data_IF_872103515497
#
_entry.id   IF_872103515497
#
_cell.length_a   1.000
_cell.length_b   1.000
_cell.length_c   1.000
_cell.angle_alpha   90.00
_cell.angle_beta   90.00
_cell.angle_gamma   90.00
#
_symmetry.space_group_name_H-M   'P 1'
#
loop_
_entity.id
_entity.type
_entity.pdbx_description
1 polymer ?
#
# COMPACT_ATOMS: atom_id res chain seq x y z
N UNK A 1 6.45 -22.45 -7.96
CA UNK A 1 5.99 -24.20 -8.71
C UNK A 1 6.94 -24.86 -8.72
N UNK A 2 8.08 -24.20 -9.53
CA UNK A 2 9.21 -24.77 -10.58
C UNK A 2 10.04 -25.60 -9.42
N UNK A 3 10.17 -24.56 -8.40
CA UNK A 3 11.31 -25.17 -7.21
C UNK A 3 11.00 -26.17 -6.50
N UNK A 4 9.70 -26.51 -5.81
CA UNK A 4 9.03 -27.42 -5.58
C UNK A 4 9.35 -28.85 -6.33
N UNK A 5 9.06 -28.56 -7.60
CA UNK A 5 8.91 -29.77 -8.73
C UNK A 5 10.32 -30.48 -8.95
N UNK A 6 11.47 -29.07 -8.63
CA UNK A 6 12.83 -29.55 -8.64
C UNK A 6 13.24 -30.05 -7.52
N UNK A 7 13.04 -30.13 -6.16
CA UNK A 7 13.09 -30.41 -5.14
C UNK A 7 12.78 -31.56 -4.94
N UNK A 8 11.75 -32.17 -5.58
CA UNK A 8 10.84 -33.41 -5.44
C UNK A 8 11.56 -34.22 -6.23
N UNK A 9 11.69 -34.15 -7.68
CA UNK A 9 12.60 -34.59 -7.94
C UNK A 9 13.94 -35.48 -7.93
N UNK A 10 14.79 -34.11 -7.00
CA UNK A 10 16.02 -34.67 -6.66
C UNK A 10 15.91 -35.43 -5.21
N UNK A 11 14.75 -34.91 -4.57
CA UNK A 11 14.75 -36.00 -3.54
C UNK A 11 14.55 -37.74 -4.36
N UNK A 12 13.59 -38.05 -4.95
CA UNK A 12 13.37 -38.96 -5.39
C UNK A 12 14.47 -39.68 -5.84
N UNK A 13 15.12 -39.19 -6.94
CA UNK A 13 16.52 -40.21 -7.07
C UNK A 13 17.29 -39.96 -6.30
N UNK A 14 17.67 -38.78 -5.04
CA UNK A 14 18.70 -39.13 -3.92
C UNK A 14 18.02 -40.40 -3.05
N UNK A 15 16.82 -40.77 -3.11
CA UNK A 15 16.27 -42.10 -2.13
C UNK A 15 16.71 -42.87 -3.26
N UNK A 16 15.94 -43.32 -4.34
CA UNK A 16 16.06 -44.14 -5.34
C UNK A 16 17.81 -44.22 -5.51
N UNK A 17 18.89 -43.92 -5.48
CA UNK A 17 19.98 -44.32 -5.44
C UNK A 17 20.53 -44.64 -4.31
N UNK A 18 20.20 -44.25 -3.20
CA UNK A 18 20.64 -45.07 -1.67
C UNK A 18 19.64 -46.30 -1.83
N UNK A 19 18.29 -46.75 -2.18
CA UNK A 19 17.87 -47.63 -2.50
C UNK A 19 19.06 -48.77 -3.52
N UNK A 20 19.49 -48.38 -4.07
CA UNK A 20 20.31 -49.15 -4.97
C UNK A 20 21.77 -49.62 -4.89
N UNK A 21 22.04 -48.38 -3.91
CA UNK A 21 23.39 -48.43 -3.45
C UNK A 21 23.21 -49.50 -1.52
N UNK A 22 22.64 -49.64 -0.93
CA UNK A 22 22.08 -50.75 -0.50
C UNK A 22 22.13 -49.70 0.81
N UNK A 23 22.21 -48.79 0.96
CA UNK A 23 21.94 -48.24 2.42
C UNK A 23 21.57 -48.32 3.05
N UNK A 24 21.83 -47.56 4.71
CA UNK A 24 21.06 -48.37 5.87
C UNK A 24 19.77 -47.22 5.68
N UNK A 25 19.05 -47.49 5.89
CA UNK A 25 17.33 -47.18 5.95
C UNK A 25 17.26 -45.41 7.11
N UNK A 26 18.31 -45.14 7.92
CA UNK A 26 18.30 -43.74 8.11
C UNK A 26 19.11 -42.86 6.97
N UNK A 27 19.79 -43.31 6.42
CA UNK A 27 20.92 -42.43 5.10
C UNK A 27 20.20 -41.93 4.05
N UNK A 28 19.27 -43.17 3.87
CA UNK A 28 18.15 -43.18 3.13
C UNK A 28 17.19 -41.81 3.05
N UNK A 29 16.85 -41.71 4.32
CA UNK A 29 15.54 -41.00 4.87
C UNK A 29 16.52 -39.67 4.86
N UNK A 30 17.64 -39.31 5.89
CA UNK A 30 18.28 -38.45 5.54
C UNK A 30 18.47 -37.69 4.06
N UNK A 31 19.21 -38.47 3.43
CA UNK A 31 19.45 -38.16 1.63
C UNK A 31 18.05 -37.54 1.53
N UNK A 32 17.01 -38.56 1.34
CA UNK A 32 15.61 -37.89 1.13
C UNK A 32 14.88 -36.42 1.10
N UNK A 33 15.39 -36.22 2.57
CA UNK A 33 15.13 -34.88 3.54
C UNK A 33 16.13 -33.85 2.44
N UNK A 34 17.23 -34.55 2.77
CA UNK A 34 18.71 -33.28 2.43
C UNK A 34 18.40 -32.97 0.51
N UNK A 35 18.21 -33.96 -0.17
CA UNK A 35 17.57 -33.89 -1.77
C UNK A 35 16.02 -32.89 -1.89
N UNK A 36 15.04 -32.86 -0.67
CA UNK A 36 13.95 -32.00 -0.78
C UNK A 36 14.71 -30.39 -0.38
N UNK A 37 15.02 -30.31 0.98
CA UNK A 37 15.97 -29.33 1.29
C UNK A 37 16.57 -28.23 0.81
N UNK A 38 17.95 -28.83 0.16
CA UNK A 38 18.83 -28.37 0.00
C UNK A 38 18.75 -27.62 -1.23
N UNK A 39 17.89 -27.94 -2.30
CA UNK A 39 18.01 -27.48 -3.26
C UNK A 39 16.72 -26.32 -3.16
N UNK A 40 15.64 -26.30 -2.39
CA UNK A 40 14.77 -25.17 -1.89
C UNK A 40 15.44 -23.93 -1.78
N UNK A 41 16.37 -24.56 -0.80
CA UNK A 41 17.22 -23.17 -0.05
C UNK A 41 18.49 -22.53 -1.10
N UNK A 42 18.77 -23.37 -1.94
CA UNK A 42 20.01 -22.63 -2.89
C UNK A 42 19.16 -21.77 -3.94
N UNK A 43 18.02 -22.65 -4.79
CA UNK A 43 17.18 -21.85 -5.76
C UNK A 43 16.08 -20.87 -4.99
N UNK A 44 15.99 -20.79 -3.45
CA UNK A 44 15.54 -19.95 -2.94
C UNK A 44 16.44 -18.77 -3.15
N UNK A 45 17.83 -18.75 -2.35
CA UNK A 45 18.50 -18.01 -2.37
C UNK A 45 19.24 -17.02 -3.91
N UNK A 46 19.26 -18.00 -4.81
CA UNK A 46 19.10 -17.29 -5.82
C UNK A 46 18.33 -16.44 -6.85
N UNK A 47 17.44 -16.67 -6.51
CA UNK A 47 15.95 -16.46 -7.08
C UNK A 47 15.51 -14.86 -6.30
N UNK A 48 15.94 -15.24 -4.88
CA UNK A 48 15.47 -13.95 -3.70
C UNK A 48 16.48 -12.99 -4.47
N UNK A 49 18.24 -13.24 -4.52
CA UNK A 49 19.23 -12.19 -5.37
C UNK A 49 18.82 -11.69 -6.61
N UNK A 50 18.07 -12.65 -7.03
CA UNK A 50 17.54 -11.81 -9.06
C UNK A 50 16.60 -10.89 -8.86
N UNK A 51 15.37 -11.41 -7.67
CA UNK A 51 14.30 -10.53 -7.27
C UNK A 51 14.98 -9.31 -7.21
N UNK A 52 15.70 -9.17 -5.88
CA UNK A 52 16.24 -7.84 -5.34
C UNK A 52 17.03 -6.95 -6.40
N UNK A 53 17.85 -7.74 -7.41
CA UNK A 53 18.18 -6.29 -8.48
C UNK A 53 17.08 -6.06 -8.99
N UNK A 54 16.00 -6.57 -9.55
CA UNK A 54 14.65 -5.68 -10.17
C UNK A 54 14.10 -5.08 -9.36
N UNK A 55 14.18 -5.23 -8.07
CA UNK A 55 13.11 -4.59 -6.61
C UNK A 55 14.70 -3.37 -6.69
N UNK A 56 15.45 -3.71 -6.28
CA UNK A 56 16.41 -2.17 -6.32
C UNK A 56 16.25 -1.02 -7.35
N UNK A 57 16.18 -1.54 -8.93
CA UNK A 57 16.19 -1.15 -9.63
C UNK A 57 14.84 -0.43 -9.97
N UNK A 58 13.71 -0.90 -9.79
CA UNK A 58 12.46 -0.43 -9.71
C UNK A 58 12.65 1.06 -8.28
N UNK A 59 12.77 0.63 -6.99
CA UNK A 59 13.31 1.62 -6.14
C UNK A 59 14.60 2.74 -6.56
N UNK A 60 14.97 2.54 -7.17
CA UNK A 60 16.53 3.79 -7.57
C UNK A 60 15.45 4.59 -8.74
N UNK A 61 14.41 3.75 -9.76
CA UNK A 61 13.99 4.44 -10.74
C UNK A 61 12.50 5.56 -10.31
N UNK A 62 12.17 5.22 -9.14
CA UNK A 62 11.30 5.89 -8.39
C UNK A 62 12.25 7.01 -7.57
N UNK A 63 13.35 6.50 -6.91
CA UNK A 63 13.97 7.91 -6.14
C UNK A 63 14.21 8.32 -6.98
N UNK A 64 14.54 8.46 -8.04
CA UNK A 64 15.53 9.69 -8.98
C UNK A 64 14.42 10.26 -9.77
N UNK A 65 12.90 9.91 -9.90
CA UNK A 65 11.60 10.71 -10.60
C UNK A 65 11.50 11.47 -9.03
N UNK A 66 11.50 10.70 -8.05
CA UNK A 66 10.78 11.42 -6.89
C UNK A 66 11.58 12.63 -6.67
N UNK A 67 13.26 12.30 -6.76
CA UNK A 67 14.37 13.56 -6.79
C UNK A 67 13.98 14.51 -7.53
N UNK A 68 13.69 14.01 -9.20
CA UNK A 68 12.95 15.34 -10.08
C UNK A 68 12.09 15.91 -9.40
N UNK A 69 10.72 15.21 -9.10
CA UNK A 69 9.85 16.02 -8.72
C UNK A 69 10.07 16.66 -6.79
N UNK A 70 11.15 16.41 -6.23
CA UNK A 70 11.27 17.05 -4.46
C UNK A 70 12.04 18.88 -5.07
N UNK A 71 13.24 18.44 -6.21
CA UNK A 71 14.00 19.66 -7.01
C UNK A 71 13.21 20.67 -7.38
N UNK A 72 11.92 20.29 -8.25
CA UNK A 72 10.96 21.17 -8.82
C UNK A 72 9.98 21.60 -7.57
N UNK A 73 9.96 21.33 -6.61
CA UNK A 73 9.03 21.86 -5.18
C UNK A 73 9.95 22.37 -4.71
N UNK A 74 11.50 22.27 -4.28
CA UNK A 74 12.52 23.46 -3.87
C UNK A 74 12.43 24.35 -4.71
N UNK A 75 12.15 24.44 -5.93
CA UNK A 75 12.50 25.48 -7.16
C UNK A 75 11.38 26.50 -7.03
N UNK A 76 10.47 26.00 -6.65
CA UNK A 76 8.94 26.42 -6.20
C UNK A 76 9.13 27.46 -4.88
N UNK A 77 9.82 26.97 -4.02
CA UNK A 77 9.48 27.25 -2.44
C UNK A 77 10.29 28.67 -2.68
N UNK A 78 11.04 28.45 -3.64
CA UNK A 78 12.51 29.59 -3.58
C UNK A 78 12.24 31.14 -4.35
N UNK A 79 10.99 30.76 -5.54
CA UNK A 79 10.52 31.83 -6.82
C UNK A 79 9.05 32.09 -6.28
N UNK A 80 9.27 32.81 -5.53
CA UNK A 80 7.65 33.19 -4.72
C UNK A 80 6.85 33.87 -5.64
N UNK A 81 6.93 33.87 -7.36
CA UNK A 81 6.31 34.54 -8.09
C UNK A 81 5.01 33.58 -9.06
N UNK A 82 5.50 32.56 -9.43
CA UNK A 82 5.11 31.42 -10.44
C UNK A 82 3.34 31.09 -9.90
N UNK A 83 3.03 30.78 -11.20
CA UNK A 83 1.33 30.57 -11.26
C UNK A 83 1.96 29.10 -10.84
N UNK A 84 0.99 29.48 -9.52
CA UNK A 84 0.74 28.24 -8.62
C UNK A 84 0.20 26.68 -9.31
N UNK A 85 -1.19 27.26 -10.23
CA UNK A 85 -2.02 26.06 -10.55
C UNK A 85 -1.41 25.66 -11.86
N UNK A 86 -0.26 26.10 -12.49
CA UNK A 86 0.44 25.70 -13.56
C UNK A 86 1.25 24.58 -13.00
N UNK A 87 2.24 24.89 -11.47
CA UNK A 87 3.26 24.31 -11.49
C UNK A 87 2.95 23.37 -10.73
N UNK A 88 1.78 22.94 -10.06
CA UNK A 88 0.61 22.25 -9.70
C UNK A 88 0.36 20.54 -10.52
N UNK A 89 -0.51 21.46 -12.34
CA UNK A 89 -0.45 20.68 -13.15
C UNK A 89 0.85 19.72 -13.48
N UNK A 90 2.16 20.63 -13.62
CA UNK A 90 3.21 19.94 -14.29
C UNK A 90 4.07 19.30 -13.11
N UNK A 91 3.56 19.04 -11.56
CA UNK A 91 4.02 18.07 -10.90
C UNK A 91 3.25 17.19 -10.84
N UNK A 92 1.68 17.11 -10.95
CA UNK A 92 1.08 16.25 -11.33
C UNK A 92 1.27 14.89 -12.50
N UNK A 93 1.45 16.04 -13.85
CA UNK A 93 2.12 15.62 -14.76
C UNK A 93 3.13 14.51 -14.77
N UNK A 94 4.35 15.24 -13.91
CA UNK A 94 5.46 14.43 -13.60
C UNK A 94 5.45 13.05 -12.97
N UNK A 95 4.59 13.33 -12.11
CA UNK A 95 4.26 12.01 -11.00
C UNK A 95 3.17 11.32 -11.79
N UNK A 96 2.51 11.11 -12.71
CA UNK A 96 1.34 10.48 -13.68
C UNK A 96 2.80 9.42 -14.43
N UNK A 97 3.55 10.12 -15.27
CA UNK A 97 4.77 10.05 -16.07
C UNK A 97 5.26 8.81 -15.22
N UNK A 98 5.65 8.55 -13.66
CA UNK A 98 6.50 7.99 -13.06
C UNK A 98 5.61 6.69 -12.82
N UNK A 99 4.77 7.14 -12.52
CA UNK A 99 3.85 5.92 -12.23
C UNK A 99 3.65 4.76 -13.06
N UNK A 100 3.77 5.75 -14.38
CA UNK A 100 3.05 5.09 -15.68
C UNK A 100 4.44 4.00 -15.63
N UNK A 101 5.54 5.11 -15.52
CA UNK A 101 7.14 4.04 -15.91
C UNK A 101 7.31 2.79 -15.17
N UNK A 102 6.88 3.13 -13.30
CA UNK A 102 6.73 2.05 -12.97
C UNK A 102 5.76 1.25 -13.02
N UNK A 103 4.36 1.17 -13.46
CA UNK A 103 3.55 0.22 -14.23
C UNK A 103 4.03 -1.15 -14.80
N UNK A 104 4.93 -0.07 -16.35
CA UNK A 104 5.53 -0.72 -17.33
C UNK A 104 6.79 -1.57 -16.85
N UNK A 105 7.44 -1.16 -15.82
CA UNK A 105 8.51 -1.85 -15.06
C UNK A 105 8.28 -3.20 -14.32
N UNK A 106 6.84 -2.95 -13.86
CA UNK A 106 6.37 -4.20 -12.75
C UNK A 106 6.69 -5.77 -13.77
N UNK A 107 6.44 -5.29 -15.41
CA UNK A 107 6.06 -6.87 -15.87
C UNK A 107 7.65 -7.23 -15.86
N UNK A 108 8.55 -6.64 -15.46
CA UNK A 108 10.20 -7.53 -15.44
C UNK A 108 9.83 -8.46 -13.95
N UNK A 109 8.92 -8.62 -13.63
CA UNK A 109 8.73 -9.52 -12.35
C UNK A 109 7.84 -10.70 -12.54
N UNK A 110 7.31 -10.05 -13.69
CA UNK A 110 6.52 -11.53 -14.35
C UNK A 110 7.21 -13.04 -14.29
N UNK A 111 8.18 -12.83 -14.97
CA UNK A 111 9.10 -14.48 -15.18
C UNK A 111 9.33 -14.88 -13.87
N UNK A 112 9.41 -14.28 -12.67
CA UNK A 112 9.06 -14.73 -11.27
C UNK A 112 8.32 -15.55 -10.90
N UNK A 113 7.19 -15.32 -11.21
CA UNK A 113 6.12 -15.98 -10.82
C UNK A 113 5.74 -17.91 -10.31
N UNK A 114 6.83 -18.33 -11.59
CA UNK A 114 7.09 -19.54 -11.66
C UNK A 114 7.93 -20.21 -10.38
N UNK A 115 8.92 -19.14 -9.74
CA UNK A 115 10.04 -19.72 -9.14
C UNK A 115 9.08 -18.88 -7.13
N UNK A 116 8.36 -17.95 -7.46
CA UNK A 116 8.02 -17.45 -6.52
C UNK A 116 6.40 -17.98 -5.64
N UNK A 117 5.73 -18.26 -4.89
CA UNK A 117 3.96 -18.29 -5.08
C UNK A 117 3.43 -17.34 -4.52
N UNK A 118 4.12 -16.17 -3.86
CA UNK A 118 3.64 -14.99 -3.59
C UNK A 118 3.61 -13.78 -4.95
N UNK A 119 4.88 -14.08 -5.33
CA UNK A 119 4.98 -13.07 -6.44
C UNK A 119 3.69 -12.67 -7.46
N UNK A 120 3.14 -13.89 -7.76
CA UNK A 120 1.02 -12.91 -8.36
C UNK A 120 1.14 -12.04 -7.53
N UNK A 121 0.68 -12.29 -6.55
CA UNK A 121 0.08 -10.87 -5.50
C UNK A 121 1.29 -10.01 -5.20
N UNK A 122 1.80 -10.22 -5.01
CA UNK A 122 2.96 -8.77 -4.87
C UNK A 122 3.00 -8.04 -6.05
N UNK A 123 3.29 -8.53 -7.36
CA UNK A 123 2.78 -7.91 -8.37
C UNK A 123 1.19 -7.20 -8.60
N UNK A 124 0.09 -8.04 -7.75
CA UNK A 124 -0.70 -7.45 -8.02
C UNK A 124 -0.96 -6.29 -6.68
N UNK A 125 -0.45 -6.70 -5.87
CA UNK A 125 -0.58 -5.22 -4.88
C UNK A 125 0.33 -4.11 -5.55
N UNK A 126 1.61 -4.17 -6.41
CA UNK A 126 2.67 -3.10 -7.01
C UNK A 126 1.51 -2.50 -7.69
N UNK A 127 0.79 -2.96 -8.54
CA UNK A 127 0.06 -2.36 -9.82
C UNK A 127 -1.68 -2.09 -9.35
N UNK A 128 -1.91 -2.72 -8.21
CA UNK A 128 -3.13 -2.16 -7.52
C UNK A 128 -3.25 -0.34 -6.80
N UNK A 129 -1.56 -0.46 -6.42
CA UNK A 129 -1.65 0.78 -5.42
C UNK A 129 -1.09 1.95 -7.04
N UNK A 130 -0.39 1.37 -7.84
CA UNK A 130 0.33 2.55 -8.39
C UNK A 130 -1.02 2.81 -9.66
N UNK A 131 -1.90 1.78 -9.88
CA UNK A 131 -3.77 2.17 -10.64
C UNK A 131 -4.18 3.33 -9.87
N UNK A 132 -4.40 2.94 -8.85
CA UNK A 132 -5.33 3.68 -7.47
C UNK A 132 -4.57 5.26 -7.36
N UNK A 133 -3.27 5.38 -7.15
CA UNK A 133 -2.54 6.64 -7.38
C UNK A 133 -3.06 7.34 -8.58
N UNK A 134 -2.99 6.79 -10.19
CA UNK A 134 -3.17 7.10 -11.21
C UNK A 134 -4.79 7.50 -11.41
N UNK A 135 -5.62 7.00 -10.22
CA UNK A 135 -7.12 7.18 -10.74
C UNK A 135 -8.18 6.34 -11.25
N UNK A 136 -7.10 5.00 -11.82
CA UNK A 136 -7.45 4.44 -12.83
C UNK A 136 -8.38 3.45 -11.80
N UNK A 137 -9.45 3.29 -11.00
CA UNK A 137 -9.69 2.66 -9.89
C UNK A 137 -11.14 1.65 -10.85
N UNK A 138 -11.47 1.81 -12.24
CA UNK A 138 -12.08 0.42 -12.93
C UNK A 138 -10.77 -0.66 -12.79
N UNK A 139 -9.35 -0.65 -13.45
CA UNK A 139 -8.69 -1.27 -13.06
C UNK A 139 -8.01 -2.23 -12.05
N UNK A 140 -8.26 -1.12 -10.96
CA UNK A 140 -8.10 -1.28 -9.71
C UNK A 140 -9.10 -2.31 -8.78
N UNK A 141 -10.10 -2.26 -9.69
CA UNK A 141 -11.28 -2.75 -8.69
C UNK A 141 -11.36 -4.48 -9.74
N UNK A 142 -11.15 -4.48 -10.46
CA UNK A 142 -10.72 -5.59 -11.20
C UNK A 142 -9.17 -6.53 -10.71
N UNK A 143 -8.43 -5.96 -10.20
CA UNK A 143 -7.51 -6.47 -9.35
C UNK A 143 -8.17 -6.68 -7.96
N UNK A 144 -8.79 -5.99 -7.56
CA UNK A 144 -9.85 -5.97 -6.19
C UNK A 144 -10.57 -7.34 -6.05
N UNK A 145 -11.43 -7.67 -6.94
CA UNK A 145 -12.89 -8.72 -7.50
C UNK A 145 -11.91 -10.10 -8.29
N UNK A 146 -10.02 -10.17 -8.17
CA UNK A 146 -9.81 -11.43 -8.46
C UNK A 146 -9.59 -12.75 -7.48
N UNK A 147 -10.65 -13.96 -7.09
CA UNK A 147 -10.71 -14.67 -6.55
C UNK A 147 -9.90 -15.81 -6.96
N UNK A 148 -9.57 -16.39 -5.89
CA UNK A 148 -8.58 -17.53 -5.49
C UNK A 148 -7.50 -17.20 -4.33
N UNK A 149 -7.34 -18.16 -3.50
CA UNK A 149 -5.61 -17.69 -2.68
C UNK A 149 -4.85 -17.14 -3.13
N UNK A 150 -4.28 -16.81 -4.46
CA UNK A 150 -2.93 -16.65 -5.07
C UNK A 150 -3.28 -15.36 -6.17
N UNK A 151 -4.36 -14.58 -6.01
CA UNK A 151 -4.45 -13.94 -7.56
C UNK A 151 -4.79 -12.52 -7.58
N UNK A 152 -5.21 -12.67 -5.93
CA UNK A 152 -5.58 -10.98 -5.36
C UNK A 152 -4.22 -10.47 -4.70
N UNK A 153 -4.47 -9.15 -5.05
CA UNK A 153 -3.32 -8.26 -4.15
C UNK A 153 -3.03 -8.80 -2.46
N UNK A 154 -2.14 -8.66 -2.30
CA UNK A 154 -1.66 -9.04 -0.53
C UNK A 154 -2.22 -7.81 0.37
N UNK A 155 -2.90 -7.97 1.29
CA UNK A 155 -3.82 -6.35 2.03
C UNK A 155 -2.69 -7.13 3.45
N UNK A 156 -1.70 -6.83 3.62
CA UNK A 156 -0.97 -6.89 4.89
C UNK A 156 -0.31 -5.20 5.19
N UNK A 157 -0.75 -4.15 4.43
CA UNK A 157 -0.74 -2.89 5.17
C UNK A 157 -1.96 -2.29 5.32
N UNK A 158 -2.26 -1.46 6.19
CA UNK A 158 -3.02 -0.76 6.54
C UNK A 158 -3.71 -0.01 5.05
N UNK A 159 -2.87 1.09 4.49
CA UNK A 159 -3.24 1.70 3.27
C UNK A 159 -3.40 0.87 2.60
N UNK A 160 -3.37 -0.70 1.94
CA UNK A 160 -3.99 -1.63 1.02
C UNK A 160 -5.12 -2.27 1.13
N UNK A 161 -5.67 -2.07 2.81
CA UNK A 161 -6.70 -2.24 3.16
C UNK A 161 -7.81 -1.09 2.97
N UNK A 162 -7.29 0.07 3.44
CA UNK A 162 -7.57 1.55 3.37
C UNK A 162 -8.40 1.64 2.11
N UNK A 163 -7.61 1.30 0.83
CA UNK A 163 -8.00 1.76 -0.61
C UNK A 163 -8.85 0.63 -1.04
N UNK A 164 -9.25 -0.54 -0.57
CA UNK A 164 -10.40 -1.60 -0.82
C UNK A 164 -11.53 -1.15 -0.15
N UNK A 165 -11.59 -0.87 0.99
CA UNK A 165 -12.69 -0.01 1.45
C UNK A 165 -13.11 1.40 0.94
N UNK A 166 -12.21 1.83 0.70
CA UNK A 166 -12.79 3.30 -0.62
C UNK A 166 -13.42 2.94 -1.52
N UNK A 167 -12.54 2.00 -2.00
CA UNK A 167 -13.34 1.15 -3.53
C UNK A 167 -14.79 0.88 -3.13
N UNK A 168 -15.00 -0.19 -2.01
CA UNK A 168 -15.93 -0.93 -1.80
C UNK A 168 -17.32 0.15 -1.84
N UNK A 169 -17.21 1.08 -0.51
CA UNK A 169 -18.03 2.41 -0.35
C UNK A 169 -18.41 3.37 -1.57
N UNK A 170 -17.47 3.22 -2.61
CA UNK A 170 -17.41 4.07 -3.92
C UNK A 170 -18.43 3.18 -4.77
N UNK A 171 -18.52 1.55 -4.54
CA UNK A 171 -19.16 1.05 -5.58
C UNK A 171 -20.79 0.42 -4.24
N UNK A 172 -20.71 1.07 -3.81
CA UNK A 172 -21.88 0.87 -2.39
C UNK A 172 -22.23 -0.48 -2.10
N UNK A 173 -20.55 -1.07 -2.01
CA UNK A 173 -20.69 -2.59 -1.26
C UNK A 173 -19.84 -2.19 0.05
N UNK A 174 -21.49 -1.69 1.30
CA UNK A 174 -21.23 -1.40 2.44
C UNK A 174 -21.29 -2.48 3.16
N UNK A 175 -21.51 -3.88 3.08
CA UNK A 175 -21.85 -5.28 3.36
C UNK A 175 -20.12 -6.12 3.21
N UNK A 176 -19.57 -5.90 2.07
CA UNK A 176 -18.45 -5.99 1.63
C UNK A 176 -17.54 -5.15 2.50
N UNK A 177 -17.59 -3.66 2.49
CA UNK A 177 -16.29 -2.92 3.66
C UNK A 177 -16.57 -3.36 4.70
N UNK A 178 -17.77 -3.94 5.17
CA UNK A 178 -17.82 -3.67 6.97
C UNK A 178 -16.94 -5.23 7.19
N UNK A 179 -17.16 -6.03 6.06
CA UNK A 179 -16.40 -7.77 6.59
C UNK A 179 -15.04 -7.00 5.87
N UNK A 180 -14.55 -6.44 5.30
CA UNK A 180 -13.15 -6.28 4.71
C UNK A 180 -12.66 -5.81 6.23
N UNK A 181 -13.11 -4.59 6.88
CA UNK A 181 -13.07 -4.05 8.04
C UNK A 181 -12.68 -4.64 9.31
N UNK A 182 -14.09 -5.26 10.02
CA UNK A 182 -13.96 -6.46 10.93
C UNK A 182 -12.69 -7.84 10.40
N UNK A 183 -12.50 -8.18 9.41
CA UNK A 183 -11.60 -9.49 9.10
C UNK A 183 -10.24 -8.17 8.78
N UNK A 184 -9.67 -7.42 8.90
CA UNK A 184 -8.40 -6.80 8.89
C UNK A 184 -7.64 -6.06 10.19
N UNK A 185 -9.02 -5.12 10.50
CA UNK A 185 -8.88 -4.42 11.53
C UNK A 185 -8.23 -5.22 12.60
N UNK A 186 -8.32 -6.26 13.28
CA UNK A 186 -7.81 -7.66 14.35
C UNK A 186 -6.55 -7.87 13.87
N UNK A 187 -5.58 -7.28 12.75
CA UNK A 187 -4.35 -7.56 12.49
C UNK A 187 -3.80 -6.46 12.53
N UNK A 188 -4.23 -5.25 12.69
CA UNK A 188 -3.43 -4.07 12.61
C UNK A 188 -3.19 -3.14 14.53
N UNK A 189 -2.74 -3.84 15.42
CA UNK A 189 -3.04 -3.67 16.64
C UNK A 189 -2.09 -2.20 16.87
N UNK A 190 -2.32 -0.86 17.61
CA UNK A 190 -1.82 0.60 18.03
C UNK A 190 -2.00 1.11 16.86
N UNK A 191 -1.65 2.49 16.52
CA UNK A 191 -1.75 3.31 15.39
C UNK A 191 -1.68 2.69 14.02
N UNK A 192 -1.43 1.54 13.45
CA UNK A 192 -1.65 0.96 12.61
C UNK A 192 -2.98 0.73 12.21
N UNK A 193 -3.83 0.87 13.05
CA UNK A 193 -5.28 0.62 12.87
C UNK A 193 -5.85 1.76 12.53
N UNK A 194 -5.64 2.94 13.11
CA UNK A 194 -6.12 4.02 12.90
C UNK A 194 -6.82 4.31 11.64
N UNK A 195 -6.26 4.27 10.76
CA UNK A 195 -6.67 4.29 9.25
C UNK A 195 -7.74 3.40 8.91
N UNK A 196 -7.94 2.52 9.12
CA UNK A 196 -9.39 1.58 8.95
C UNK A 196 -10.48 2.29 9.59
N UNK A 197 -10.04 2.44 10.69
CA UNK A 197 -11.29 2.82 11.92
C UNK A 197 -11.97 4.49 11.23
N UNK A 198 -10.61 4.92 11.11
CA UNK A 198 -11.07 6.58 10.19
C UNK A 198 -11.95 6.05 9.48
N UNK A 199 -11.65 5.30 8.03
CA UNK A 199 -12.49 4.85 7.09
C UNK A 199 -13.81 4.90 7.41
N UNK A 200 -13.89 3.84 8.29
CA UNK A 200 -15.12 3.36 8.47
C UNK A 200 -16.17 4.20 9.52
N UNK A 201 -15.68 4.62 10.20
CA UNK A 201 -15.85 5.79 11.05
C UNK A 201 -17.05 7.19 10.36
N UNK A 202 -15.81 7.50 8.99
CA UNK A 202 -16.26 7.98 8.30
C UNK A 202 -17.29 7.86 7.29
N UNK A 203 -17.08 6.98 7.01
CA UNK A 203 -18.45 5.65 6.37
C UNK A 203 -19.87 6.09 6.97
N UNK A 204 -19.93 5.94 8.37
CA UNK A 204 -20.61 5.96 8.78
C UNK A 204 -21.50 7.49 8.98
N UNK A 205 -20.43 8.19 9.21
CA UNK A 205 -21.09 9.71 9.18
C UNK A 205 -21.73 10.00 7.42
N UNK A 206 -20.70 9.66 6.32
CA UNK A 206 -21.63 9.40 5.29
C UNK A 206 -22.90 9.09 4.78
N UNK A 207 -23.39 8.00 5.78
CA UNK A 207 -24.84 7.24 6.14
C UNK A 207 -25.48 7.37 6.74
N UNK A 208 -25.46 9.04 7.68
CA UNK A 208 -26.46 9.17 8.66
C UNK A 208 -26.35 8.39 9.85
N UNK A 209 -25.00 7.34 10.49
CA UNK A 209 -25.40 6.60 11.58
C UNK A 209 -24.59 7.39 12.04
N UNK A 210 -24.62 8.43 13.22
CA UNK A 210 -23.52 8.81 13.57
C UNK A 210 -22.99 8.43 15.45
N UNK A 211 -24.19 7.34 15.66
CA UNK A 211 -24.09 6.63 16.70
C UNK A 211 -23.41 5.48 16.49
N UNK A 212 -23.23 4.79 15.27
CA UNK A 212 -22.47 3.84 15.25
C UNK A 212 -21.31 4.40 14.58
N UNK A 213 -20.63 5.58 14.23
CA UNK A 213 -19.73 5.94 14.45
C UNK A 213 -19.05 6.24 15.60
N UNK A 214 -20.08 6.80 16.34
CA UNK A 214 -19.77 7.36 17.83
C UNK A 214 -18.61 6.06 18.49
N UNK A 215 -19.69 4.94 18.59
CA UNK A 215 -19.51 3.47 18.84
C UNK A 215 -18.37 3.27 18.72
N UNK A 216 -17.86 2.76 17.11
CA UNK A 216 -16.59 2.69 16.43
C UNK A 216 -15.38 3.37 17.08
N UNK A 217 -15.47 4.63 17.54
CA UNK A 217 -14.48 5.64 17.35
C UNK A 217 -14.20 5.49 19.09
N UNK A 218 -14.91 5.13 19.95
CA UNK A 218 -14.84 4.39 21.33
C UNK A 218 -13.74 3.79 21.02
N UNK A 219 -13.83 2.41 20.52
CA UNK A 219 -13.26 1.38 20.06
C UNK A 219 -11.72 1.71 19.96
N UNK A 220 -12.13 2.46 18.57
CA UNK A 220 -10.50 2.87 17.87
C UNK A 220 -9.79 3.88 18.84
N UNK A 221 -10.70 4.71 19.83
CA UNK A 221 -9.49 5.40 20.53
C UNK A 221 -8.85 4.43 21.53
N UNK A 222 -9.31 3.89 21.95
CA UNK A 222 -8.50 2.37 23.02
C UNK A 222 -7.73 1.71 22.17
N UNK A 223 -7.76 1.62 20.89
CA UNK A 223 -7.29 0.08 20.39
C UNK A 223 -5.76 1.44 19.96
N UNK A 224 -6.12 2.35 19.33
CA UNK A 224 -4.73 3.10 18.19
C UNK A 224 -4.04 4.29 19.26
N UNK A 225 -4.93 4.87 19.93
CA UNK A 225 -4.49 6.16 21.02
C UNK A 225 -4.24 7.25 20.27
N UNK A 226 -5.08 7.31 18.75
CA UNK A 226 -4.55 8.57 17.93
C UNK A 226 -5.70 9.49 18.11
N UNK A 227 -5.00 10.88 18.08
CA UNK A 227 -5.44 11.94 18.78
C UNK A 227 -6.71 12.52 17.43
N UNK A 228 -6.54 12.19 16.20
CA UNK A 228 -7.93 12.22 15.48
C UNK A 228 -8.98 11.71 15.72
N UNK A 229 -8.57 10.47 15.87
CA UNK A 229 -10.01 9.52 16.63
C UNK A 229 -10.55 10.29 17.99
N UNK A 230 -9.13 10.37 18.87
CA UNK A 230 -10.23 10.95 20.54
C UNK A 230 -10.84 12.48 19.39
N UNK A 231 -10.24 13.45 18.79
CA UNK A 231 -11.03 14.24 18.83
C UNK A 231 -12.17 14.27 18.02
N UNK A 232 -12.43 13.28 17.13
CA UNK A 232 -13.97 13.03 16.48
C UNK A 232 -14.59 12.27 17.30
N UNK A 233 -14.32 11.51 18.49
CA UNK A 233 -15.10 11.18 19.62
C UNK A 233 -15.31 12.32 19.92
N UNK A 234 -14.70 13.18 20.24
CA UNK A 234 -15.51 13.72 21.00
C UNK A 234 -16.74 15.12 20.61
N UNK A 235 -15.95 15.35 19.11
CA UNK A 235 -16.82 16.31 18.09
C UNK A 235 -18.28 15.39 18.58
N UNK A 236 -18.22 13.71 18.23
CA UNK A 236 -19.48 13.62 18.03
C UNK A 236 -20.72 12.90 19.46
N UNK A 237 -19.97 13.03 20.50
CA UNK A 237 -20.50 12.93 21.88
C UNK A 237 -20.71 14.69 22.62
N UNK A 238 -20.56 15.09 21.73
CA UNK A 238 -21.04 16.70 21.57
C UNK A 238 -22.29 16.70 20.78
N UNK A 239 -22.69 16.21 20.11
CA UNK A 239 -23.72 16.21 19.10
C UNK A 239 -22.84 17.32 17.81
N UNK A 240 -21.71 17.42 17.35
CA UNK A 240 -21.11 18.70 16.63
C UNK A 240 -20.38 17.53 15.68
N UNK A 241 -21.67 17.20 14.94
CA UNK A 241 -21.49 16.09 13.49
C UNK A 241 -20.79 16.72 12.47
N UNK A 242 -20.74 18.00 12.32
CA UNK A 242 -20.08 19.08 11.55
C UNK A 242 -18.87 18.96 11.74
N UNK A 243 -18.57 19.24 12.69
CA UNK A 243 -16.63 19.18 13.16
C UNK A 243 -16.08 17.66 13.03
N UNK A 244 -16.71 17.19 12.87
CA UNK A 244 -16.29 15.49 12.06
C UNK A 244 -15.23 15.34 11.17
N UNK A 245 -14.06 15.27 11.15
CA UNK A 245 -12.64 15.87 10.05
C UNK A 245 -11.44 14.74 10.41
N UNK A 246 -11.37 13.98 9.40
CA UNK A 246 -10.22 12.81 9.40
C UNK A 246 -8.67 14.18 9.03
N UNK A 247 -8.78 15.09 8.50
CA UNK A 247 -7.70 15.93 8.41
C UNK A 247 -6.44 15.65 8.88
N UNK A 248 -6.44 15.47 10.44
CA UNK A 248 -5.41 15.00 10.78
C UNK A 248 -4.43 14.14 10.85
N UNK A 249 -5.04 13.23 9.97
CA UNK A 249 -4.63 12.30 9.27
C UNK A 249 -3.35 12.40 8.53
N UNK A 250 -3.56 13.54 7.73
CA UNK A 250 -2.83 14.15 6.28
C UNK A 250 -3.10 13.35 5.08
N UNK A 251 -2.14 13.11 4.41
CA UNK A 251 -1.64 12.82 3.40
C UNK A 251 -2.34 11.41 2.75
N UNK A 252 -2.36 10.27 4.13
CA UNK A 252 -2.23 9.25 4.01
C UNK A 252 -4.27 9.16 3.84
N UNK A 253 -5.02 9.83 4.71
CA UNK A 253 -6.36 9.75 4.36
C UNK A 253 -6.71 10.87 3.10
N UNK A 254 -6.13 11.39 2.20
CA UNK A 254 -6.41 12.06 1.23
C UNK A 254 -5.91 11.34 0.38
N UNK A 255 -4.90 10.26 0.20
CA UNK A 255 -4.75 9.60 -0.69
C UNK A 255 -5.46 8.54 -0.97
N UNK A 256 -6.84 8.43 -0.30
CA UNK A 256 -8.11 7.35 -0.83
C UNK A 256 -8.90 7.81 -1.66
N UNK A 257 -8.33 9.44 -1.36
CA UNK A 257 -9.94 9.98 -2.70
C UNK A 257 -10.97 9.87 -2.33
N UNK A 258 -11.52 10.26 -1.27
CA UNK A 258 -12.82 9.82 -0.07
C UNK A 258 -13.12 11.17 -0.02
N UNK A 259 -12.04 12.17 0.15
CA UNK A 259 -12.11 13.64 0.38
C UNK A 259 -11.13 14.44 -0.13
N UNK A 260 -11.28 15.99 -0.74
CA UNK A 260 -10.14 16.58 -0.78
C UNK A 260 -9.37 17.18 0.45
N UNK A 261 -8.20 17.61 -0.26
CA UNK A 261 -7.17 18.17 0.44
C UNK A 261 -7.50 19.74 0.65
N UNK A 262 -7.42 20.21 1.67
CA UNK A 262 -7.75 21.78 1.63
C UNK A 262 -6.98 22.34 0.70
N UNK A 263 -7.52 23.50 0.03
CA UNK A 263 -6.79 24.48 -0.85
C UNK A 263 -5.05 25.31 0.00
N UNK A 264 -4.26 24.68 -0.10
CA UNK A 264 -2.65 25.48 0.75
C UNK A 264 -3.04 27.02 0.45
N UNK A 265 -2.87 27.26 1.50
CA UNK A 265 -2.97 28.93 2.05
C UNK A 265 -1.76 29.41 1.52
N UNK A 266 -2.08 30.75 0.51
CA UNK A 266 -0.93 31.46 0.35
C UNK A 266 -0.90 31.72 1.44
N UNK A 267 0.78 31.48 2.06
CA UNK A 267 1.46 31.88 2.57
C UNK A 267 1.47 33.47 2.02
N UNK A 268 0.38 34.91 2.31
CA UNK A 268 0.67 36.12 1.84
C UNK A 268 1.98 36.87 2.84
N UNK A 269 3.60 36.74 2.22
CA UNK A 269 4.60 37.56 2.09
C UNK A 269 4.20 39.03 2.50
N UNK A 270 4.18 39.44 3.91
CA UNK A 270 3.83 41.06 3.97
C UNK A 270 5.30 41.31 3.85
N UNK A 271 5.14 42.17 3.06
CA UNK A 271 6.58 43.05 2.46
C UNK A 271 6.77 43.71 3.43
N UNK A 272 7.43 43.75 4.29
CA UNK A 272 8.27 45.12 5.01
C UNK A 272 8.21 46.11 4.43
N UNK A 273 7.28 47.16 4.64
CA UNK A 273 6.96 48.30 4.08
C UNK A 273 8.14 49.30 5.26
N UNK A 274 9.23 48.77 5.32
CA UNK A 274 10.48 50.03 5.78
C UNK A 274 11.70 49.91 5.19
N UNK A 275 12.06 51.41 5.15
CA UNK A 275 13.20 51.66 4.08
C UNK A 275 13.33 52.72 2.88
N UNK A 276 11.96 53.60 2.56
CA UNK A 276 12.52 54.17 1.27
C UNK A 276 12.05 55.61 1.67
N UNK A 277 12.50 56.59 2.81
CA UNK A 277 12.59 58.10 2.43
C UNK A 277 14.22 58.30 2.76
N UNK A 278 15.50 58.57 1.76
CA UNK A 278 16.17 59.15 1.94
C UNK A 278 16.47 60.02 0.49
N UNK A 279 16.52 61.13 0.68
CA UNK A 279 17.17 61.87 -0.51
C UNK A 279 16.43 62.37 -1.91
#
# INVERSE_FOLDING_TARGET
>A
MVTILISVMIMVAAVVACVVSNLSTGETIAAGIAGFFVPQVLIGLITRKRIGKVQSALQEQLALGQKKINRKVQQFQTRPGGNIKQIQRQLEADQKVLITDALAFIDRFEPFKKWSLLMGRQIATMRMQFLYQLKEFEAVDQILAAKGLLKGPIMMEPMTVAMKMARQYKQDDLAGLEKTFKRHVKWFRGGKGTLLYAVMSWVYMKKDESEKARQLLIKGKEATGDETIARNLEMLSNNKDKHFSNAGLGDEWYSLYLENPPAPKQQRIRGNARGGRMF
#
